data_IF_450836239791
#
_entry.id   IF_450836239791
#
_cell.length_a   1.000
_cell.length_b   1.000
_cell.length_c   1.000
_cell.angle_alpha   90.00
_cell.angle_beta   90.00
_cell.angle_gamma   90.00
#
_symmetry.space_group_name_H-M   'P 1'
#
loop_
_entity.id
_entity.type
_entity.pdbx_description
1 polymer ?
#
# COMPACT_ATOMS: atom_id res chain seq x y z
N UNK A 1 -10.24 -3.00 12.13
CA UNK A 1 -8.70 -3.29 11.94
C UNK A 1 -8.17 -1.56 12.35
N UNK A 2 -7.81 -0.91 12.94
CA UNK A 2 -7.13 0.10 13.44
C UNK A 2 -6.24 0.64 12.50
N UNK A 3 -6.20 1.23 11.70
CA UNK A 3 -5.26 1.48 10.47
C UNK A 3 -4.04 2.57 11.50
N UNK A 4 -3.09 1.71 11.49
CA UNK A 4 -1.46 2.29 12.30
C UNK A 4 -1.37 3.29 11.17
N UNK A 5 -1.64 4.95 11.22
CA UNK A 5 -0.72 5.87 9.84
C UNK A 5 0.82 6.41 10.81
N UNK A 6 1.93 6.15 10.01
CA UNK A 6 2.36 7.65 10.47
C UNK A 6 3.07 8.89 8.79
N UNK A 7 3.47 9.41 9.21
CA UNK A 7 3.82 10.54 8.22
C UNK A 7 5.31 10.71 8.20
N UNK A 8 6.25 10.87 7.52
CA UNK A 8 7.64 10.87 7.09
C UNK A 8 8.05 11.63 6.15
N UNK A 9 8.03 12.96 6.19
CA UNK A 9 8.25 13.85 5.10
C UNK A 9 7.19 14.06 4.17
N UNK A 10 6.83 13.91 3.12
CA UNK A 10 6.22 13.67 2.13
C UNK A 10 5.24 12.57 1.79
N UNK A 11 5.44 11.51 2.63
CA UNK A 11 5.39 10.32 2.85
C UNK A 11 4.40 9.80 3.79
N UNK A 12 3.09 9.26 3.05
CA UNK A 12 2.25 8.63 4.25
C UNK A 12 2.26 7.37 4.36
N UNK A 13 2.49 6.45 5.19
CA UNK A 13 2.49 5.14 5.64
C UNK A 13 1.72 4.58 6.66
N UNK A 14 1.54 3.81 6.15
CA UNK A 14 0.30 2.76 6.45
C UNK A 14 0.22 1.22 6.33
N UNK A 15 0.28 0.87 7.95
CA UNK A 15 0.34 -0.51 8.02
C UNK A 15 -1.25 -1.17 7.89
N UNK A 16 -1.21 -2.31 6.75
CA UNK A 16 -2.26 -3.11 6.48
C UNK A 16 -2.54 -4.69 6.07
N UNK A 17 -3.21 -5.27 6.44
CA UNK A 17 -3.10 -6.70 6.11
C UNK A 17 -3.07 -6.92 4.25
N UNK A 18 -2.58 -7.59 3.64
CA UNK A 18 -2.66 -8.17 2.35
C UNK A 18 -3.77 -7.93 1.58
N UNK A 19 -4.67 -8.34 2.23
CA UNK A 19 -6.34 -8.36 2.19
C UNK A 19 -6.85 -7.01 1.45
N UNK A 20 -6.18 -5.99 2.02
CA UNK A 20 -6.50 -4.64 2.05
C UNK A 20 -6.00 -3.81 0.55
N UNK A 21 -4.69 -4.26 0.68
CA UNK A 21 -3.71 -3.76 -0.50
C UNK A 21 -4.55 -3.63 -2.09
N UNK A 22 -5.63 -4.42 -2.28
CA UNK A 22 -6.14 -4.57 -3.78
C UNK A 22 -7.29 -3.06 -4.33
N UNK A 23 -7.62 -3.17 -2.51
CA UNK A 23 -8.09 -1.32 -2.97
C UNK A 23 -7.46 -0.26 -2.73
N UNK A 24 -6.42 -0.31 -2.80
CA UNK A 24 -5.62 0.60 -2.83
C UNK A 24 -4.96 0.88 -3.88
N UNK A 25 -4.99 -0.03 -4.80
CA UNK A 25 -3.98 -0.40 -6.16
C UNK A 25 -4.73 0.35 -7.11
N UNK A 26 -4.26 1.03 -7.38
CA UNK A 26 -4.21 1.90 -8.70
C UNK A 26 -3.51 1.94 -10.19
N UNK A 27 -4.32 1.22 -10.89
CA UNK A 27 -3.75 0.55 -12.41
C UNK A 27 -3.01 2.10 -13.47
N UNK A 28 -3.77 2.91 -13.30
CA UNK A 28 -3.83 4.22 -13.92
C UNK A 28 -2.59 4.71 -13.64
N UNK A 29 -2.07 5.19 -12.26
CA UNK A 29 -1.53 6.08 -11.69
C UNK A 29 -0.02 5.38 -11.57
N UNK A 30 0.28 3.94 -10.93
CA UNK A 30 1.10 3.53 -10.18
C UNK A 30 2.19 2.73 -11.32
N UNK A 31 3.22 2.31 -10.70
CA UNK A 31 4.10 1.91 -12.08
C UNK A 31 3.97 0.22 -12.14
N UNK A 32 3.16 -0.66 -13.18
CA UNK A 32 3.79 -2.16 -13.51
C UNK A 32 4.07 -2.79 -12.39
N UNK A 33 5.30 -2.06 -11.90
CA UNK A 33 6.40 -3.12 -11.21
C UNK A 33 5.68 -3.04 -9.46
N UNK A 34 5.15 -2.25 -9.47
CA UNK A 34 4.43 -2.43 -8.28
C UNK A 34 2.96 -2.94 -7.95
N UNK A 35 2.54 -2.42 -9.47
CA UNK A 35 1.09 -2.84 -9.15
C UNK A 35 1.24 -4.81 -8.99
N UNK A 36 2.62 -5.23 -10.03
CA UNK A 36 2.73 -6.72 -10.02
C UNK A 36 2.90 -7.09 -8.43
N UNK A 37 3.94 -6.38 -7.62
CA UNK A 37 4.10 -6.68 -6.32
C UNK A 37 2.84 -6.87 -5.54
N UNK A 38 1.82 -5.48 -5.56
CA UNK A 38 0.47 -5.38 -5.00
C UNK A 38 -0.06 -6.37 -4.78
N UNK A 39 -0.45 -6.87 -6.57
CA UNK A 39 -1.45 -8.22 -7.05
C UNK A 39 -1.20 -9.56 -6.57
N UNK A 40 0.48 -9.39 -6.27
CA UNK A 40 1.10 -11.00 -5.83
C UNK A 40 0.54 -11.52 -4.84
N UNK A 41 0.03 -10.38 -3.84
CA UNK A 41 0.35 -10.43 -2.29
C UNK A 41 -1.41 -11.21 -2.06
N UNK A 42 -1.11 -11.91 -1.26
CA UNK A 42 -2.16 -13.26 -0.75
C UNK A 42 -2.71 -13.53 1.11
N UNK A 43 -3.70 -13.43 1.22
CA UNK A 43 -4.60 -13.39 2.56
C UNK A 43 -3.61 -13.74 3.38
N UNK A 44 -2.71 -14.78 3.52
CA UNK A 44 -2.30 -15.66 4.40
C UNK A 44 -0.66 -14.49 4.65
N UNK A 45 -0.01 -13.83 3.87
CA UNK A 45 1.29 -12.93 3.42
C UNK A 45 1.55 -12.31 4.61
N UNK A 46 2.60 -11.72 5.26
CA UNK A 46 2.94 -10.75 6.41
C UNK A 46 1.56 -9.37 6.16
N UNK A 47 1.36 -8.46 7.47
CA UNK A 47 0.76 -7.19 6.62
C UNK A 47 2.10 -6.70 5.81
N UNK A 48 2.08 -5.87 5.40
CA UNK A 48 2.53 -4.70 4.56
C UNK A 48 2.12 -3.15 4.94
N UNK A 49 3.51 -2.77 4.64
CA UNK A 49 3.45 -1.29 4.79
C UNK A 49 3.41 -0.60 3.36
N UNK A 50 2.04 0.15 3.66
CA UNK A 50 1.81 0.87 2.04
C UNK A 50 2.69 2.56 2.30
N UNK A 51 3.21 2.89 1.59
CA UNK A 51 4.32 4.41 1.29
C UNK A 51 3.36 5.26 0.45
N UNK A 52 2.98 6.14 0.53
CA UNK A 52 1.82 7.27 -0.30
C UNK A 52 2.54 8.43 -0.16
N UNK A 53 3.16 8.77 -1.33
CA UNK A 53 3.80 10.22 -1.13
C UNK A 53 2.13 11.30 -1.93
N UNK A 54 2.04 12.35 -0.91
CA UNK A 54 1.22 12.83 -0.78
C UNK A 54 1.65 14.20 -1.66
N UNK A 55 1.17 14.61 -3.05
CA UNK A 55 0.54 15.64 -3.60
C UNK A 55 1.20 16.73 -3.11
N UNK A 56 1.81 17.43 -3.89
CA UNK A 56 2.32 19.19 -3.29
C UNK A 56 1.40 19.98 -3.73
#
# INVERSE_FOLDING_TARGET
MYLCFGIVDNALLSICKPDFVHRVVDRKLMPSEEIRKMEALKEDDNPVILKCYLKR
#
